data_IF_422484850333
#
_entry.id   IF_422484850333
#
_cell.length_a   1.000
_cell.length_b   1.000
_cell.length_c   1.000
_cell.angle_alpha   90.00
_cell.angle_beta   90.00
_cell.angle_gamma   90.00
#
_symmetry.space_group_name_H-M   'P 1'
#
loop_
_entity.id
_entity.type
_entity.pdbx_description
1 polymer ?
#
# COMPACT_ATOMS: atom_id res chain seq x y z
N UNK A 1 29.90 38.91 -8.42
CA UNK A 1 28.68 37.95 -8.82
C UNK A 1 29.36 36.65 -7.73
N UNK A 2 28.22 36.93 -6.56
CA UNK A 2 28.36 35.61 -5.43
C UNK A 2 27.53 34.57 -6.01
N UNK A 3 28.32 33.41 -6.56
CA UNK A 3 27.19 31.77 -6.56
C UNK A 3 27.26 30.88 -5.26
N UNK A 4 26.05 31.73 -4.92
CA UNK A 4 25.45 30.77 -4.01
C UNK A 4 25.72 29.12 -3.80
N UNK A 5 26.24 28.37 -3.25
CA UNK A 5 26.74 27.13 -2.70
C UNK A 5 25.41 26.80 -1.85
N UNK A 6 24.37 26.74 -2.37
CA UNK A 6 23.42 26.32 -1.10
C UNK A 6 22.97 25.18 -1.62
N UNK A 7 22.81 24.35 -2.74
CA UNK A 7 22.51 23.21 -3.44
C UNK A 7 22.61 21.85 -2.27
N UNK A 8 23.36 21.77 -1.52
CA UNK A 8 23.90 21.03 -0.96
C UNK A 8 23.12 20.43 0.53
N UNK A 9 22.83 21.33 1.33
CA UNK A 9 22.36 21.15 2.80
C UNK A 9 21.99 20.64 2.99
N UNK A 10 20.44 20.89 2.19
CA UNK A 10 19.16 20.86 2.86
C UNK A 10 18.74 18.72 2.04
N UNK A 11 19.99 18.34 1.75
CA UNK A 11 19.64 16.95 1.41
C UNK A 11 20.26 16.21 2.24
N UNK A 12 21.07 16.76 3.11
CA UNK A 12 21.64 15.82 4.41
C UNK A 12 20.54 15.67 5.50
N UNK A 13 19.79 16.70 5.99
CA UNK A 13 19.12 16.69 6.93
C UNK A 13 17.80 16.30 6.78
N UNK A 14 17.19 15.82 5.45
CA UNK A 14 16.38 14.90 5.22
C UNK A 14 16.38 13.54 5.08
N UNK A 15 17.61 12.80 5.41
CA UNK A 15 17.97 11.40 5.01
C UNK A 15 17.09 10.67 6.44
N UNK A 16 17.50 11.31 7.49
CA UNK A 16 17.16 10.61 8.81
C UNK A 16 15.85 9.72 8.77
N UNK A 17 14.83 10.45 8.34
CA UNK A 17 12.90 10.79 7.82
C UNK A 17 13.09 9.84 6.86
N UNK A 18 14.04 9.38 6.05
CA UNK A 18 13.62 8.39 4.62
C UNK A 18 14.55 7.18 4.86
N UNK A 19 13.53 6.16 4.09
CA UNK A 19 14.25 4.75 3.81
C UNK A 19 13.89 4.58 2.12
N UNK A 20 14.99 3.95 1.29
CA UNK A 20 15.24 3.74 0.33
C UNK A 20 15.17 1.85 -0.19
N UNK A 21 15.19 1.45 -1.42
CA UNK A 21 15.37 0.23 -1.79
C UNK A 21 15.52 0.74 -3.28
N UNK A 22 16.23 -0.54 -3.85
CA UNK A 22 16.15 -0.30 -5.51
C UNK A 22 16.31 -1.91 -5.87
N UNK A 23 16.07 -2.30 -6.79
CA UNK A 23 15.58 -3.39 -7.65
C UNK A 23 16.06 -3.32 -9.00
N UNK A 24 17.27 -3.83 -9.44
CA UNK A 24 17.92 -4.35 -11.05
C UNK A 24 17.73 -4.96 -11.30
N UNK A 25 18.14 -4.68 -13.04
CA UNK A 25 17.58 -5.85 -13.70
C UNK A 25 16.49 -6.83 -13.83
N UNK A 26 15.13 -6.09 -13.56
CA UNK A 26 14.14 -7.10 -13.21
C UNK A 26 13.72 -7.16 -14.75
N UNK A 27 12.84 -8.24 -14.91
CA UNK A 27 11.99 -8.95 -16.32
C UNK A 27 10.92 -7.88 -16.33
N UNK A 28 10.61 -6.68 -16.45
CA UNK A 28 9.71 -5.86 -16.93
C UNK A 28 9.43 -5.07 -17.61
N UNK A 29 8.84 -4.37 -17.94
CA UNK A 29 8.17 -3.59 -19.43
C UNK A 29 9.02 -1.99 -18.67
N UNK A 30 9.71 -1.96 -19.06
CA UNK A 30 9.55 0.05 -18.83
C UNK A 30 8.58 0.83 -18.92
N UNK A 31 7.68 0.67 -19.87
CA UNK A 31 6.33 1.53 -20.11
C UNK A 31 5.32 1.09 -19.25
N UNK A 32 5.20 0.08 -18.82
CA UNK A 32 4.93 -0.39 -17.43
C UNK A 32 4.80 0.12 -16.24
N UNK A 33 5.87 -0.16 -15.98
CA UNK A 33 6.56 0.52 -14.50
C UNK A 33 6.27 2.06 -14.50
N UNK A 34 6.71 2.91 -15.58
CA UNK A 34 6.71 4.09 -15.92
C UNK A 34 4.71 4.60 -15.11
N UNK A 35 4.02 3.97 -16.04
CA UNK A 35 2.50 3.81 -15.26
C UNK A 35 2.33 3.73 -14.06
N UNK A 36 2.58 2.83 -13.75
CA UNK A 36 2.81 2.24 -12.40
C UNK A 36 3.40 3.27 -11.45
N UNK A 37 4.60 3.57 -11.46
CA UNK A 37 5.26 4.81 -11.10
C UNK A 37 4.88 6.10 -10.80
N UNK A 38 4.02 6.50 -11.62
CA UNK A 38 3.59 7.69 -12.06
C UNK A 38 2.47 7.58 -11.08
N UNK A 39 1.62 6.77 -11.61
CA UNK A 39 -0.27 6.51 -10.70
C UNK A 39 0.41 6.22 -8.62
N UNK A 40 1.90 5.76 -8.19
CA UNK A 40 1.71 5.29 -7.06
C UNK A 40 2.73 6.79 -6.58
N UNK A 41 3.47 7.53 -6.93
CA UNK A 41 4.20 8.68 -6.40
C UNK A 41 3.16 9.64 -5.48
N UNK A 42 3.66 10.25 -4.56
CA UNK A 42 2.97 10.74 -3.40
C UNK A 42 1.84 9.95 -2.83
N UNK A 43 1.47 8.56 -3.00
CA UNK A 43 0.88 7.80 -2.17
C UNK A 43 1.14 6.87 -1.11
N UNK A 44 0.36 6.97 0.02
CA UNK A 44 0.81 6.36 1.13
C UNK A 44 1.16 5.04 0.93
N UNK A 45 2.10 4.64 1.34
CA UNK A 45 2.49 3.00 1.92
C UNK A 45 1.73 2.44 1.79
N UNK A 46 0.54 1.95 2.28
CA UNK A 46 -0.27 1.36 2.24
C UNK A 46 -1.62 1.18 1.46
N UNK A 47 -2.09 2.43 1.17
CA UNK A 47 -2.41 2.20 -0.40
C UNK A 47 -1.89 2.02 -1.61
N UNK A 48 -0.60 2.22 -1.63
CA UNK A 48 0.01 1.60 -3.13
C UNK A 48 0.00 -0.13 -3.02
N UNK A 49 0.38 -0.65 -1.68
CA UNK A 49 0.55 -1.72 -1.79
C UNK A 49 -1.14 -3.18 -1.88
N UNK A 50 -1.84 -2.08 -1.16
CA UNK A 50 -3.60 -3.00 -1.44
C UNK A 50 -3.83 -2.81 -2.76
N UNK A 51 -3.67 -1.74 -3.26
CA UNK A 51 -4.13 -1.22 -4.72
C UNK A 51 -2.90 -1.65 -5.88
N UNK A 52 -1.71 -2.42 -5.69
CA UNK A 52 -1.21 -3.29 -6.56
C UNK A 52 -1.60 -4.81 -6.14
N UNK A 53 -2.23 -5.36 -5.18
CA UNK A 53 -2.69 -6.39 -4.79
C UNK A 53 -3.59 -6.21 -5.73
N UNK A 54 -4.42 -5.69 -5.85
CA UNK A 54 -6.01 -5.30 -6.38
C UNK A 54 -5.22 -5.91 -8.28
N UNK A 55 -4.50 -5.04 -8.42
CA UNK A 55 -4.00 -5.17 -10.15
C UNK A 55 -3.53 -6.32 -10.55
N UNK A 56 -2.50 -6.86 -9.66
CA UNK A 56 -1.90 -8.23 -10.02
C UNK A 56 -3.40 -9.14 -9.87
N UNK A 57 -4.89 -9.39 -8.86
CA UNK A 57 -5.53 -10.00 -9.29
C UNK A 57 -6.64 -9.32 -10.29
N UNK A 58 -5.88 -8.74 -11.29
CA UNK A 58 -7.15 -7.81 -11.93
C UNK A 58 -8.26 -7.23 -11.70
N UNK A 59 -8.26 -7.29 -11.16
CA UNK A 59 -9.70 -6.17 -10.29
C UNK A 59 -9.67 -4.72 -10.40
N UNK A 60 -8.40 -3.76 -10.28
CA UNK A 60 -8.60 -2.64 -10.15
C UNK A 60 -7.49 -1.91 -11.84
N UNK A 61 -7.45 -1.33 -12.28
CA UNK A 61 -6.78 -0.91 -13.84
C UNK A 61 -5.88 -0.27 -13.43
N UNK A 62 -4.37 0.50 -13.91
CA UNK A 62 -3.78 1.17 -13.87
C UNK A 62 -3.99 2.30 -14.84
N UNK A 63 -4.18 3.71 -14.81
CA UNK A 63 -4.08 4.84 -15.53
C UNK A 63 -2.73 4.47 -16.94
N UNK A 64 -3.20 4.78 -17.95
CA UNK A 64 -1.93 4.46 -19.32
C UNK A 64 -2.04 5.84 -19.70
N UNK A 65 -1.05 7.25 -19.04
CA UNK A 65 -0.83 8.14 -19.57
C UNK A 65 -0.09 8.96 -20.74
N UNK A 66 1.35 8.16 -20.47
CA UNK A 66 2.33 8.25 -21.54
C UNK A 66 2.50 7.40 -22.38
N UNK A 67 1.94 6.12 -21.93
CA UNK A 67 2.26 4.90 -23.31
C UNK A 67 0.80 4.39 -23.46
N UNK A 68 -0.35 5.14 -24.00
CA UNK A 68 -1.52 5.26 -24.56
C UNK A 68 -2.23 4.92 -25.96
N UNK A 69 -0.81 4.48 -26.58
CA UNK A 69 -1.47 3.61 -28.04
C UNK A 69 -1.81 3.37 -27.76
N UNK A 70 -3.04 2.02 -28.72
CA UNK A 70 -3.38 0.98 -28.77
C UNK A 70 -3.85 0.33 -27.66
N UNK A 71 -4.42 1.14 -26.50
CA UNK A 71 -4.87 0.74 -25.33
C UNK A 71 -6.47 1.12 -25.25
N UNK A 72 -7.14 -0.26 -24.64
CA UNK A 72 -8.34 -0.44 -24.41
C UNK A 72 -9.00 0.60 -23.43
N UNK A 73 -10.27 1.26 -23.45
CA UNK A 73 -10.66 1.67 -22.71
C UNK A 73 -11.12 0.85 -21.17
N UNK A 74 -11.02 1.68 -20.09
CA UNK A 74 -11.58 0.57 -18.59
C UNK A 74 -12.34 1.83 -17.72
N UNK A 75 -13.22 0.89 -17.28
CA UNK A 75 -14.44 1.83 -16.28
C UNK A 75 -13.82 2.64 -15.19
N UNK A 76 -14.06 3.90 -15.11
CA UNK A 76 -13.80 5.13 -14.84
C UNK A 76 -12.57 5.75 -15.43
N UNK A 77 -11.97 5.35 -16.63
CA UNK A 77 -10.94 5.92 -17.46
C UNK A 77 -10.43 5.22 -18.96
N UNK A 78 -10.31 6.88 -19.51
CA UNK A 78 -10.12 6.28 -21.15
C UNK A 78 -8.89 5.23 -21.63
N UNK A 79 -8.10 5.12 -20.48
CA UNK A 79 -6.99 4.12 -20.97
C UNK A 79 -6.19 3.82 -19.89
N UNK A 80 -6.50 2.25 -19.75
CA UNK A 80 -6.20 1.41 -18.69
C UNK A 80 -5.54 -0.08 -18.80
N UNK A 81 -4.80 -0.72 -18.18
CA UNK A 81 -4.63 -1.84 -18.41
C UNK A 81 -3.95 -2.81 -16.79
N UNK A 82 -4.32 -3.51 -16.94
CA UNK A 82 -3.47 -4.81 -15.91
C UNK A 82 -2.34 -5.29 -15.88
N UNK A 83 -1.33 -4.60 -15.29
CA UNK A 83 0.20 -5.35 -15.51
C UNK A 83 0.53 -5.50 -14.36
N UNK A 84 -0.22 -6.91 -14.43
CA UNK A 84 0.33 -8.38 -13.69
C UNK A 84 1.92 -8.33 -13.39
N UNK A 85 2.74 -8.94 -14.08
CA UNK A 85 3.90 -9.45 -14.09
C UNK A 85 4.70 -7.85 -13.43
N UNK A 86 4.33 -6.37 -13.80
CA UNK A 86 4.83 -5.52 -12.78
C UNK A 86 4.39 -5.32 -11.45
N UNK A 87 3.48 -5.34 -11.14
CA UNK A 87 2.35 -5.19 -9.75
C UNK A 87 3.35 -5.65 -9.05
N UNK A 88 3.74 -7.38 -9.29
CA UNK A 88 3.95 -8.25 -8.62
C UNK A 88 5.56 -8.13 -8.54
N UNK A 89 6.44 -7.59 -9.21
CA UNK A 89 7.41 -7.10 -8.43
C UNK A 89 7.87 -5.62 -7.83
N UNK A 90 6.97 -4.30 -8.04
CA UNK A 90 6.54 -3.36 -7.08
C UNK A 90 6.10 -3.76 -5.98
N UNK A 91 4.90 -4.67 -5.43
CA UNK A 91 5.06 -5.22 -4.15
C UNK A 91 5.96 -5.50 -3.60
N UNK A 92 6.88 -6.65 -4.11
CA UNK A 92 8.11 -7.17 -3.24
C UNK A 92 9.24 -5.85 -3.26
N UNK A 93 9.27 -4.82 -3.71
CA UNK A 93 9.79 -3.56 -3.58
C UNK A 93 9.32 -2.90 -2.72
N UNK A 94 7.99 -2.69 -2.63
CA UNK A 94 7.94 -1.85 -1.39
C UNK A 94 7.31 -2.90 -0.33
N UNK A 95 7.81 -3.77 0.23
CA UNK A 95 8.19 -4.95 1.32
C UNK A 95 9.44 -4.35 1.51
N UNK A 96 10.40 -4.75 0.85
CA UNK A 96 11.90 -4.17 1.02
C UNK A 96 11.88 -3.13 1.96
N UNK A 97 11.16 -1.97 0.89
CA UNK A 97 11.25 -0.67 1.82
C UNK A 97 10.52 -0.51 2.91
N UNK A 98 9.48 -1.42 3.23
CA UNK A 98 9.32 -1.28 4.83
C UNK A 98 10.01 -1.95 5.66
N UNK A 99 10.58 -2.90 5.17
CA UNK A 99 11.72 -3.33 6.47
C UNK A 99 12.61 -2.77 6.33
N UNK A 100 13.14 -1.93 5.47
CA UNK A 100 14.18 -0.80 5.44
C UNK A 100 13.78 0.47 6.41
N UNK A 101 12.09 0.87 6.41
CA UNK A 101 11.92 1.80 6.94
C UNK A 101 12.08 1.36 8.35
N UNK A 102 11.35 0.08 8.74
CA UNK A 102 10.86 -0.69 10.16
C UNK A 102 12.49 -0.55 10.69
N UNK A 103 13.54 -1.01 10.01
CA UNK A 103 15.10 -1.00 10.38
C UNK A 103 15.85 -0.19 11.23
N UNK A 104 15.24 1.31 10.55
CA UNK A 104 15.32 2.78 10.62
C UNK A 104 14.52 3.27 12.19
N UNK A 105 13.91 2.34 12.20
CA UNK A 105 12.69 2.85 13.52
C UNK A 105 11.73 3.87 13.14
N UNK A 106 11.42 4.15 11.68
CA UNK A 106 10.34 5.04 10.81
C UNK A 106 9.06 4.65 11.35
N UNK A 107 7.97 5.44 11.78
CA UNK A 107 6.72 4.78 11.67
C UNK A 107 5.83 4.12 10.37
N UNK A 108 5.58 3.18 10.47
CA UNK A 108 5.63 2.32 9.13
C UNK A 108 3.90 2.87 8.20
N UNK A 109 3.22 3.32 9.65
CA UNK A 109 1.53 3.83 8.89
C UNK A 109 1.86 5.10 8.43
N UNK A 110 2.99 6.08 8.33
CA UNK A 110 2.92 7.57 8.40
C UNK A 110 4.14 7.59 6.81
N UNK A 111 4.17 6.32 6.56
CA UNK A 111 5.40 6.65 5.17
C UNK A 111 4.75 6.86 3.74
N UNK A 112 5.09 8.08 3.21
CA UNK A 112 4.50 8.32 1.69
C UNK A 112 5.35 7.94 0.98
N UNK A 113 5.37 7.67 -0.28
CA UNK A 113 6.71 7.48 -1.66
C UNK A 113 6.48 9.04 -1.90
N UNK A 114 7.32 9.24 -1.81
CA UNK A 114 7.91 10.08 -2.46
C UNK A 114 9.28 10.18 -3.69
N UNK A 115 9.82 9.58 -3.49
CA UNK A 115 10.08 9.17 -5.02
C UNK A 115 10.05 7.81 -5.25
N UNK A 116 9.59 7.83 -7.03
CA UNK A 116 9.36 5.94 -7.53
C UNK A 116 10.16 6.18 -9.14
N UNK A 117 11.33 6.13 -8.72
CA UNK A 117 11.94 6.44 -10.91
C UNK A 117 12.17 4.92 -11.23
N UNK A 118 11.58 4.65 -12.41
CA UNK A 118 11.81 3.64 -13.52
C UNK A 118 13.11 4.14 -14.70
N UNK A 119 14.05 3.11 -14.57
CA UNK A 119 14.79 3.29 -15.82
C UNK A 119 15.40 2.21 -16.93
N UNK A 120 15.37 2.31 -17.93
CA UNK A 120 15.63 1.24 -18.36
C UNK A 120 16.74 0.52 -18.20
N UNK A 121 17.20 -0.79 -18.02
CA UNK A 121 18.26 -1.50 -17.73
C UNK A 121 18.53 -2.02 -19.33
N UNK A 122 19.91 -2.52 -18.92
CA UNK A 122 20.79 -3.45 -20.35
C UNK A 122 19.91 -4.02 -20.98
N UNK A 123 19.81 -4.56 -22.44
CA UNK A 123 18.56 -5.25 -22.78
C UNK A 123 19.37 -6.41 -23.17
N UNK A 124 19.41 -7.53 -23.16
CA UNK A 124 20.33 -8.66 -23.92
C UNK A 124 19.66 -8.68 -24.93
N UNK A 125 20.74 -8.94 -25.75
CA UNK A 125 20.20 -9.69 -27.11
C UNK A 125 20.02 -11.37 -27.25
N UNK A 126 18.90 -11.57 -27.94
CA UNK A 126 18.68 -12.93 -27.74
C UNK A 126 18.83 -13.49 -29.19
N UNK A 127 19.56 -14.69 -29.27
CA UNK A 127 20.44 -15.36 -30.27
C UNK A 127 19.12 -15.47 -31.38
N UNK A 128 18.52 -14.63 -31.89
CA UNK A 128 17.31 -15.00 -32.78
C UNK A 128 18.10 -14.34 -34.14
N UNK A 129 17.56 -14.97 -34.98
CA UNK A 129 18.19 -14.04 -36.36
C UNK A 129 17.30 -12.68 -36.87
N UNK A 130 16.50 -12.43 -35.58
CA UNK A 130 15.94 -10.82 -35.96
C UNK A 130 16.30 -10.53 -34.30
N UNK A 131 17.46 -10.55 -33.93
CA UNK A 131 18.21 -10.50 -32.79
C UNK A 131 17.42 -9.60 -31.52
N UNK A 132 15.65 -10.24 -31.54
CA UNK A 132 14.98 -9.15 -30.53
C UNK A 132 15.67 -8.95 -28.73
N UNK A 133 15.07 -7.94 -28.25
CA UNK A 133 16.13 -8.21 -27.22
C UNK A 133 14.72 -8.09 -25.43
N UNK A 134 15.40 -8.71 -24.68
CA UNK A 134 14.29 -9.03 -23.74
C UNK A 134 14.18 -7.65 -22.52
N UNK A 135 13.04 -7.44 -22.69
CA UNK A 135 12.74 -5.90 -21.93
C UNK A 135 13.49 -6.18 -20.42
N UNK A 136 14.33 -5.13 -19.85
CA UNK A 136 14.76 -4.92 -18.22
C UNK A 136 14.44 -3.67 -17.88
N UNK A 137 14.30 -3.68 -16.67
CA UNK A 137 14.02 -2.46 -15.45
C UNK A 137 15.03 -2.62 -14.58
N UNK A 138 15.50 -0.99 -13.95
CA UNK A 138 15.66 -0.56 -13.16
C UNK A 138 14.72 -0.30 -12.16
N UNK A 139 14.35 -0.31 -10.92
CA UNK A 139 13.21 0.66 -10.45
C UNK A 139 14.05 1.10 -9.19
N UNK A 140 13.64 2.26 -8.39
CA UNK A 140 14.40 2.94 -7.36
C UNK A 140 12.90 3.39 -6.70
N UNK A 141 12.56 3.30 -5.40
CA UNK A 141 11.85 3.92 -4.78
C UNK A 141 12.36 4.47 -3.22
N UNK A 142 11.90 5.69 -3.13
CA UNK A 142 12.73 6.47 -1.57
C UNK A 142 11.01 6.96 -0.81
N UNK A 143 11.23 6.53 0.13
CA UNK A 143 9.74 6.89 1.30
C UNK A 143 10.26 8.13 1.93
N UNK A 144 9.50 8.46 3.00
CA UNK A 144 9.25 9.44 3.91
C UNK A 144 8.37 9.64 4.65
N UNK A 145 9.27 9.31 5.80
CA UNK A 145 8.16 9.99 7.11
C UNK A 145 6.87 11.15 6.79
N UNK A 146 6.09 11.48 7.00
CA UNK A 146 5.01 12.05 6.94
C UNK A 146 4.94 12.70 8.73
N UNK A 147 5.33 13.69 8.81
CA UNK A 147 5.46 13.79 10.43
C UNK A 147 4.24 15.40 10.24
N UNK A 148 3.30 14.21 10.89
CA UNK A 148 1.61 14.71 10.90
C UNK A 148 2.27 16.22 11.87
N UNK A 149 2.05 17.27 11.19
CA UNK A 149 2.01 18.65 11.34
C UNK A 149 1.08 18.76 12.51
N UNK A 150 1.96 18.74 13.83
CA UNK A 150 1.31 19.07 15.21
C UNK A 150 0.15 20.43 15.27
N UNK A 151 -0.62 20.19 14.68
CA UNK A 151 -1.88 21.32 15.20
C UNK A 151 -2.03 22.02 16.42
N UNK A 152 -0.98 22.98 16.54
CA UNK A 152 -0.75 23.83 17.26
C UNK A 152 -1.88 24.02 18.24
N UNK A 153 -2.09 22.87 19.20
CA UNK A 153 -3.20 22.71 20.43
C UNK A 153 -3.33 23.90 21.49
N UNK A 154 -3.06 24.89 20.72
CA UNK A 154 -3.29 26.25 21.31
C UNK A 154 -4.47 27.21 21.43
N UNK A 155 -4.76 26.61 20.89
CA UNK A 155 -6.49 27.11 19.88
C UNK A 155 -7.40 26.31 20.23
N UNK A 156 -7.58 25.39 20.65
CA UNK A 156 -8.88 24.55 21.10
C UNK A 156 -9.22 24.39 22.83
N UNK A 157 -8.53 25.37 23.59
CA UNK A 157 -8.30 25.04 25.57
C UNK A 157 -9.44 26.06 25.46
N UNK A 158 -9.94 26.82 24.87
CA UNK A 158 -10.57 27.94 25.65
C UNK A 158 -12.53 28.43 25.43
N UNK A 159 -13.27 27.45 24.67
CA UNK A 159 -14.32 27.01 24.39
C UNK A 159 -14.65 25.86 24.19
N UNK A 160 -15.57 24.69 25.48
CA UNK A 160 -16.02 23.68 25.74
C UNK A 160 -16.06 22.17 25.90
N UNK A 161 -16.01 22.15 27.20
CA UNK A 161 -16.08 20.79 27.55
C UNK A 161 -17.62 21.03 28.23
N UNK A 162 -18.58 20.26 28.35
CA UNK A 162 -18.13 18.45 28.08
C UNK A 162 -19.44 17.15 27.75
N UNK A 163 -19.18 16.65 26.33
CA UNK A 163 -19.81 15.58 25.68
C UNK A 163 -19.57 14.07 26.39
N UNK A 164 -17.97 13.85 26.79
CA UNK A 164 -17.37 12.54 27.21
C UNK A 164 -18.69 11.92 27.67
N UNK A 165 -19.56 12.37 28.63
CA UNK A 165 -19.92 11.04 29.09
C UNK A 165 -21.11 10.39 28.41
N UNK A 166 -21.67 10.93 27.18
CA UNK A 166 -22.64 10.20 26.98
C UNK A 166 -22.16 9.30 26.08
N UNK A 167 -20.84 8.91 25.25
CA UNK A 167 -20.98 7.39 24.35
C UNK A 167 -20.20 6.43 24.63
N UNK A 168 -18.97 6.51 25.56
CA UNK A 168 -18.58 5.59 26.49
C UNK A 168 -19.66 4.55 26.94
N UNK A 169 -21.02 5.23 27.29
CA UNK A 169 -21.99 4.05 28.00
C UNK A 169 -22.69 3.92 27.34
N UNK A 170 -22.75 4.26 25.36
CA UNK A 170 -24.12 3.63 24.73
C UNK A 170 -23.33 2.27 23.67
N UNK A 171 -21.38 2.39 24.16
CA UNK A 171 -21.07 1.37 23.48
C UNK A 171 -20.33 0.46 24.45
N UNK A 172 -20.58 -0.01 25.54
CA UNK A 172 -20.58 -0.97 26.63
C UNK A 172 -21.89 -1.86 26.59
N UNK A 173 -22.98 -0.96 26.43
CA UNK A 173 -24.82 -1.64 26.68
C UNK A 173 -24.18 -2.48 25.17
N UNK A 174 -23.88 -2.02 24.55
CA UNK A 174 -23.92 -3.03 22.87
C UNK A 174 -23.56 -3.94 22.84
N UNK A 175 -22.27 -4.29 23.82
CA UNK A 175 -21.09 -5.79 24.14
C UNK A 175 -21.56 -6.31 25.21
N UNK A 176 -22.53 -6.25 25.67
CA UNK A 176 -22.76 -6.71 26.89
C UNK A 176 -24.23 -7.48 26.42
N UNK A 177 -25.33 -7.22 25.39
CA UNK A 177 -26.23 -7.95 25.12
C UNK A 177 -25.97 -8.57 23.58
N UNK A 178 -24.39 -8.34 22.75
CA UNK A 178 -24.01 -9.44 22.15
C UNK A 178 -23.92 -10.63 22.80
N UNK A 179 -22.76 -10.28 23.37
CA UNK A 179 -22.40 -12.21 24.45
C UNK A 179 -23.72 -12.67 25.26
N UNK A 180 -24.76 -12.04 25.71
CA UNK A 180 -25.69 -12.57 25.95
C UNK A 180 -26.67 -13.41 24.83
N UNK A 181 -26.32 -12.99 23.77
CA UNK A 181 -27.17 -13.35 22.64
C UNK A 181 -26.84 -15.03 22.26
N UNK A 182 -25.02 -15.03 22.07
CA UNK A 182 -24.40 -15.72 21.98
C UNK A 182 -24.19 -16.95 22.66
N UNK A 183 -24.13 -16.35 24.17
CA UNK A 183 -24.13 -17.49 25.23
C UNK A 183 -25.57 -18.41 25.25
N UNK A 184 -26.35 -17.87 24.84
CA UNK A 184 -27.58 -18.33 25.14
C UNK A 184 -28.19 -19.68 23.86
N UNK A 185 -27.59 -19.12 22.50
CA UNK A 185 -27.44 -19.87 21.58
C UNK A 185 -26.32 -21.13 21.44
N UNK A 186 -25.55 -20.47 21.96
CA UNK A 186 -24.62 -22.22 22.35
C UNK A 186 -24.49 -23.00 23.50
N UNK A 187 -25.89 -22.74 24.34
CA UNK A 187 -26.26 -23.45 25.41
C UNK A 187 -27.31 -24.06 24.77
N UNK A 188 -27.99 -23.75 23.62
CA UNK A 188 -29.06 -24.65 22.44
C UNK A 188 -28.41 -25.50 21.91
N UNK A 189 -27.54 -25.12 21.32
CA UNK A 189 -26.79 -26.35 20.26
C UNK A 189 -25.82 -27.33 21.52
N UNK A 190 -25.40 -26.68 22.17
CA UNK A 190 -24.95 -28.44 23.17
C UNK A 190 -26.47 -28.98 24.01
N UNK A 191 -27.54 -28.41 23.99
CA UNK A 191 -28.86 -29.40 24.86
C UNK A 191 -28.94 -29.94 23.18
N UNK A 192 -29.53 -29.78 22.37
CA UNK A 192 -29.72 -30.37 20.70
C UNK A 192 -29.01 -31.39 20.59
N UNK A 193 -27.67 -31.29 20.28
CA UNK A 193 -26.37 -32.68 20.40
C UNK A 193 -26.17 -33.35 21.76
N UNK A 194 -26.78 -32.87 22.55
CA UNK A 194 -26.91 -34.32 23.90
C UNK A 194 -27.91 -35.40 23.76
N UNK A 195 -29.12 -34.62 23.29
CA UNK A 195 -30.20 -35.21 22.98
C UNK A 195 -29.98 -36.18 21.76
N UNK A 196 -29.59 -35.88 20.36
CA UNK A 196 -29.35 -36.88 19.51
C UNK A 196 -28.24 -38.06 19.89
N UNK A 197 -27.50 -37.89 20.80
CA UNK A 197 -26.56 -38.81 21.37
C UNK A 197 -26.67 -39.87 22.37
N UNK A 198 -27.65 -39.22 22.82
CA UNK A 198 -29.21 -39.90 23.94
C UNK A 198 -29.67 -41.22 23.04
N UNK A 199 -30.57 -40.91 22.01
CA UNK A 199 -31.06 -41.04 21.05
C UNK A 199 -30.14 -42.41 20.35
N UNK A 200 -29.27 -41.97 20.29
CA UNK A 200 -28.50 -43.16 19.55
C UNK A 200 -27.69 -44.32 20.28
N UNK A 201 -27.79 -43.61 21.47
CA UNK A 201 -27.62 -44.95 22.68
C UNK A 201 -28.64 -46.00 22.76
N UNK A 202 -29.81 -45.99 22.37
CA UNK A 202 -30.98 -46.74 23.07
C UNK A 202 -31.57 -47.43 21.78
N UNK A 203 -31.12 -47.18 20.35
CA UNK A 203 -31.15 -48.54 19.70
C UNK A 203 -30.04 -49.64 19.92
#
# INVERSE_FOLDING_TARGET
MVTKKIAKKDQVENKDHMASAKSLNLAISTKHGVEISSFLRFKPLSFAKSYLEEVANLRKAIPFNRFKRNVGHKPGMAAGRFPEKAAKEFLKLLNSVEANAQFKGLNIANLKIVKLLVNKAALPMTGSRHRRSTKRTHIEVEVKEMGVKKKDSNKEASAAKPVKTKIEKKEAEKKENTTKTVKKETQKVKEDQKEEVKEAKEE
#
